data_IF_313103017468
#
_entry.id   IF_313103017468
#
_cell.length_a   1.000
_cell.length_b   1.000
_cell.length_c   1.000
_cell.angle_alpha   90.00
_cell.angle_beta   90.00
_cell.angle_gamma   90.00
#
_symmetry.space_group_name_H-M   'P 1'
#
loop_
_entity.id
_entity.type
_entity.pdbx_description
1 polymer ?
#
# COMPACT_ATOMS: atom_id res chain seq x y z
N UNK A 1 -1.30 -26.50 25.00
CA UNK A 1 -1.86 -25.74 23.60
C UNK A 1 -2.68 -24.20 23.97
N UNK A 2 -1.69 -23.44 23.32
CA UNK A 2 -3.18 -21.85 23.50
C UNK A 2 -3.96 -22.49 22.26
N UNK A 3 -4.92 -22.00 21.98
CA UNK A 3 -5.67 -22.06 20.74
C UNK A 3 -5.45 -20.42 19.88
N UNK A 4 -5.39 -21.15 18.88
CA UNK A 4 -4.55 -19.29 18.39
C UNK A 4 -6.12 -19.50 16.85
N UNK A 5 -6.30 -17.86 16.99
CA UNK A 5 -7.04 -18.00 15.80
C UNK A 5 -6.08 -17.80 14.26
N UNK A 6 -6.50 -18.61 13.84
CA UNK A 6 -5.33 -19.10 12.71
C UNK A 6 -5.48 -18.07 11.40
N UNK A 7 -6.83 -17.05 11.61
CA UNK A 7 -7.27 -16.06 10.45
C UNK A 7 -7.25 -14.46 11.10
N UNK A 8 -6.94 -13.90 11.05
CA UNK A 8 -7.26 -12.62 11.47
C UNK A 8 -8.84 -12.25 11.09
N UNK A 9 -9.79 -11.65 11.27
CA UNK A 9 -10.93 -11.33 11.14
C UNK A 9 -10.53 -10.14 9.71
N UNK A 10 -12.03 -10.93 8.78
CA UNK A 10 -11.51 -9.69 7.39
C UNK A 10 -10.47 -10.38 6.50
N UNK A 11 -10.30 -11.75 6.15
CA UNK A 11 -9.08 -11.86 5.10
C UNK A 11 -10.18 -12.55 4.15
N UNK A 12 -10.26 -11.73 2.94
CA UNK A 12 -10.83 -12.28 2.26
C UNK A 12 -9.91 -13.07 1.18
N UNK A 13 -10.44 -14.54 0.45
CA UNK A 13 -9.44 -15.11 0.04
C UNK A 13 -9.30 -14.47 -1.10
N UNK A 14 -10.26 -13.70 -2.39
CA UNK A 14 -9.40 -12.94 -3.21
C UNK A 14 -8.50 -12.64 -2.96
N UNK A 15 -8.16 -11.51 -1.92
CA UNK A 15 -6.84 -10.62 -1.73
C UNK A 15 -5.56 -11.52 -1.62
N UNK A 16 -6.06 -12.90 -0.58
CA UNK A 16 -4.96 -13.54 -0.58
C UNK A 16 -4.41 -14.21 -1.89
N UNK A 17 -5.35 -14.32 -2.94
CA UNK A 17 -5.05 -15.10 -4.15
C UNK A 17 -4.53 -14.11 -5.00
N UNK A 18 -5.11 -12.26 -4.64
CA UNK A 18 -4.02 -11.75 -5.70
C UNK A 18 -2.22 -11.33 -4.55
N UNK A 19 -2.29 -11.53 -3.66
CA UNK A 19 -0.76 -11.51 -2.94
C UNK A 19 -0.41 -12.47 -3.72
N UNK A 20 -1.02 -13.84 -3.40
CA UNK A 20 -0.19 -14.68 -4.37
C UNK A 20 0.36 -14.84 -5.60
N UNK A 21 -0.66 -14.02 -6.71
CA UNK A 21 -0.70 -13.92 -8.23
C UNK A 21 0.29 -12.41 -8.23
N UNK A 22 1.08 -11.75 -7.05
CA UNK A 22 1.81 -10.52 -7.30
C UNK A 22 3.36 -11.22 -6.91
N UNK A 23 3.44 -12.13 -5.92
CA UNK A 23 4.53 -12.91 -5.94
C UNK A 23 4.81 -14.07 -7.17
N UNK A 24 4.17 -14.39 -7.62
CA UNK A 24 4.29 -15.16 -8.55
C UNK A 24 4.64 -14.62 -9.87
N UNK A 25 4.67 -13.47 -10.02
CA UNK A 25 4.61 -12.48 -11.35
C UNK A 25 5.75 -11.38 -11.23
N UNK A 26 6.14 -11.60 -10.07
CA UNK A 26 7.75 -11.30 -10.05
C UNK A 26 7.72 -10.06 -8.92
N UNK A 27 6.43 -9.85 -8.30
CA UNK A 27 6.89 -8.52 -7.24
C UNK A 27 7.88 -8.30 -6.27
N UNK A 28 8.49 -7.60 -5.85
CA UNK A 28 9.96 -7.08 -5.29
C UNK A 28 9.18 -6.82 -3.80
N UNK A 29 8.70 -6.13 -3.39
CA UNK A 29 7.88 -5.37 -2.56
C UNK A 29 7.04 -6.37 -1.58
N UNK A 30 6.81 -5.64 -0.14
CA UNK A 30 6.72 -6.97 0.94
C UNK A 30 4.84 -6.92 1.02
N UNK A 31 4.26 -7.64 1.64
CA UNK A 31 2.99 -7.58 1.56
C UNK A 31 2.66 -7.91 2.78
N UNK A 32 1.77 -7.73 3.45
CA UNK A 32 1.23 -7.94 5.01
C UNK A 32 -0.44 -7.73 5.29
N UNK A 33 -0.88 -9.10 5.96
CA UNK A 33 -2.07 -9.28 6.17
C UNK A 33 -2.48 -9.78 7.60
N UNK A 34 -1.39 -9.29 8.58
CA UNK A 34 -1.39 -9.70 10.00
C UNK A 34 -2.86 -8.51 10.49
N UNK A 35 -2.84 -9.14 11.60
CA UNK A 35 -4.09 -7.94 12.12
C UNK A 35 -3.56 -6.53 12.49
N UNK A 36 -2.18 -6.66 13.17
CA UNK A 36 -1.62 -5.40 13.63
C UNK A 36 -1.14 -4.91 12.29
N UNK A 37 -0.10 -5.21 11.18
CA UNK A 37 -0.19 -4.32 10.21
C UNK A 37 -1.12 -3.77 9.66
N UNK A 38 -1.93 -4.48 9.79
CA UNK A 38 -3.58 -4.09 8.71
C UNK A 38 -3.96 -2.75 9.89
N UNK A 39 -3.91 -3.21 10.85
CA UNK A 39 -4.44 -1.75 12.09
C UNK A 39 -4.04 -0.47 11.92
N UNK A 40 -2.45 -0.57 11.74
CA UNK A 40 -1.80 0.31 11.84
C UNK A 40 -1.98 1.07 9.99
N UNK A 41 -2.50 0.74 9.56
CA UNK A 41 -2.75 1.25 8.23
C UNK A 41 -4.52 1.55 8.06
N UNK A 42 -5.25 1.45 9.03
CA UNK A 42 -6.69 1.93 9.62
C UNK A 42 -7.06 2.75 9.95
N UNK A 43 -6.21 3.79 10.23
CA UNK A 43 -6.45 5.36 10.71
C UNK A 43 -6.24 6.06 9.41
N UNK A 44 -6.01 7.59 9.43
CA UNK A 44 -5.25 8.85 9.01
C UNK A 44 -5.54 9.74 10.05
N UNK A 45 -5.60 11.38 9.53
CA UNK A 45 -5.84 12.12 10.16
C UNK A 45 -7.07 12.60 10.35
N UNK A 46 -8.04 11.70 10.10
CA UNK A 46 -9.09 12.00 10.03
C UNK A 46 -10.05 11.22 11.25
N UNK A 47 -11.36 11.65 11.44
CA UNK A 47 -11.87 11.00 12.79
C UNK A 47 -12.57 9.22 12.01
N UNK A 48 -12.36 8.62 10.94
CA UNK A 48 -12.38 7.38 10.70
C UNK A 48 -11.76 6.52 11.11
N UNK A 49 -12.09 5.29 10.81
CA UNK A 49 -11.13 4.08 11.14
C UNK A 49 -11.65 3.11 9.94
N UNK A 50 -11.39 2.84 8.74
CA UNK A 50 -11.07 1.33 8.51
C UNK A 50 -10.32 0.20 8.29
N UNK A 51 -10.48 -0.79 8.71
CA UNK A 51 -9.47 -2.17 8.47
C UNK A 51 -9.36 -2.69 7.35
N UNK A 52 -8.16 -2.36 6.05
CA UNK A 52 -7.85 -3.03 5.33
C UNK A 52 -7.78 -4.49 5.42
N UNK A 53 -8.34 -5.48 4.31
CA UNK A 53 -7.87 -6.29 3.98
C UNK A 53 -6.34 -6.49 4.39
N UNK A 54 -5.38 -6.47 3.59
CA UNK A 54 -3.54 -5.97 2.80
C UNK A 54 -3.50 -5.00 2.66
N UNK A 55 -2.11 -4.70 3.60
CA UNK A 55 -1.34 -3.41 2.54
C UNK A 55 0.41 -4.32 1.66
N UNK A 56 0.24 -3.25 0.81
CA UNK A 56 1.28 -3.89 0.08
C UNK A 56 2.59 -2.60 0.01
N UNK A 57 3.61 -3.00 -0.16
CA UNK A 57 4.64 -2.01 0.26
C UNK A 57 5.46 -2.40 -1.15
N UNK A 58 5.00 -1.69 -2.49
CA UNK A 58 6.22 -1.81 -3.51
C UNK A 58 7.43 -1.51 -3.00
N UNK A 59 8.35 -1.58 -4.30
CA UNK A 59 9.99 -1.05 -4.16
C UNK A 59 10.19 -0.26 -5.09
N UNK A 60 9.38 -0.07 -6.08
CA UNK A 60 10.01 0.56 -7.40
C UNK A 60 8.59 0.30 -8.51
N UNK A 61 8.70 1.35 -9.52
CA UNK A 61 7.51 1.77 -10.26
C UNK A 61 7.18 0.23 -11.28
N UNK A 62 8.28 -0.72 -11.68
CA UNK A 62 7.50 -1.95 -11.96
C UNK A 62 6.73 -2.50 -10.88
N UNK A 63 6.80 -2.43 -9.51
CA UNK A 63 6.11 -3.01 -8.81
C UNK A 63 4.59 -2.52 -8.83
N UNK A 64 4.52 -1.04 -8.77
CA UNK A 64 2.92 -0.57 -8.67
C UNK A 64 2.31 -0.82 -10.12
N UNK A 65 3.13 -0.85 -11.40
CA UNK A 65 2.62 -1.24 -12.74
C UNK A 65 2.07 -2.73 -13.00
N UNK A 66 2.79 -3.50 -11.97
CA UNK A 66 2.42 -4.85 -11.53
C UNK A 66 0.64 -4.99 -10.94
N UNK A 67 0.83 -3.93 -9.50
CA UNK A 67 -0.40 -4.00 -9.12
C UNK A 67 -1.61 -3.78 -9.66
N UNK A 68 -0.93 -2.54 -10.49
CA UNK A 68 -2.32 -2.30 -11.38
C UNK A 68 -2.67 -3.12 -12.46
N UNK A 69 -1.83 -3.63 -13.13
CA UNK A 69 -1.85 -4.66 -13.94
C UNK A 69 -2.69 -6.33 -14.01
N UNK A 70 -2.47 -6.78 -12.33
CA UNK A 70 -3.06 -7.77 -12.08
C UNK A 70 -4.49 -6.95 -11.27
N UNK A 71 -4.77 -6.29 -10.98
CA UNK A 71 -5.86 -5.45 -10.06
C UNK A 71 -6.96 -5.59 -11.89
N UNK A 72 -6.43 -5.07 -13.10
CA UNK A 72 -7.11 -5.15 -14.42
C UNK A 72 -7.36 -6.43 -14.40
N UNK A 73 -6.94 -7.44 -14.07
CA UNK A 73 -7.63 -9.07 -14.51
C UNK A 73 -9.09 -9.11 -13.89
N UNK A 74 -10.03 -9.96 -14.74
CA UNK A 74 -11.16 -10.12 -14.58
C UNK A 74 -11.87 -10.77 -12.72
N UNK A 75 -10.79 -11.72 -12.83
CA UNK A 75 -10.29 -12.10 -10.97
C UNK A 75 -10.08 -11.45 -10.39
N UNK A 76 -9.32 -10.04 -10.72
CA UNK A 76 -9.23 -9.43 -9.28
C UNK A 76 -10.49 -7.78 -9.54
N UNK A 77 -10.82 -7.52 -10.69
CA UNK A 77 -11.11 -6.21 -10.98
C UNK A 77 -12.30 -5.81 -9.54
N UNK A 78 -12.72 -6.67 -9.10
CA UNK A 78 -13.37 -6.28 -7.80
C UNK A 78 -13.09 -5.80 -6.87
N UNK A 79 -11.14 -5.84 -6.39
CA UNK A 79 -10.77 -5.49 -5.41
C UNK A 79 -10.69 -4.26 -5.50
N UNK A 80 -10.48 -3.55 -4.51
CA UNK A 80 -10.18 -2.06 -4.07
C UNK A 80 -9.16 -1.66 -3.39
N UNK A 81 -8.27 -0.41 -4.20
CA UNK A 81 -7.02 -0.22 -3.90
C UNK A 81 -6.92 1.47 -3.12
N UNK A 82 -6.22 1.65 -2.45
CA UNK A 82 -5.77 2.93 -2.17
C UNK A 82 -4.60 3.33 -1.91
N UNK A 83 -3.94 4.04 -2.42
CA UNK A 83 -2.56 4.79 -2.61
C UNK A 83 -2.47 5.37 -1.10
N UNK A 84 -1.26 5.20 -0.13
CA UNK A 84 -1.07 5.82 0.94
C UNK A 84 0.33 6.38 0.96
N UNK A 85 0.57 7.38 1.42
CA UNK A 85 1.68 8.28 1.50
C UNK A 85 1.85 8.17 3.23
N UNK A 86 2.37 9.88 3.65
CA UNK A 86 2.43 9.50 5.26
C UNK A 86 1.14 9.66 5.82
N UNK A 87 -0.05 9.48 5.29
CA UNK A 87 -1.25 9.48 5.78
C UNK A 87 -1.97 10.46 6.64
N UNK A 88 -1.63 11.26 6.42
CA UNK A 88 -2.14 13.28 7.15
C UNK A 88 -2.77 13.28 6.33
N UNK A 89 -4.12 12.80 5.59
CA UNK A 89 -4.95 12.80 5.03
C UNK A 89 -6.34 13.20 5.99
N UNK A 90 -7.45 14.50 6.36
CA UNK A 90 -8.16 14.25 7.45
C UNK A 90 -9.53 13.88 6.96
N UNK A 91 -9.91 13.31 5.93
CA UNK A 91 -11.22 12.75 5.00
C UNK A 91 -11.26 11.68 4.58
N UNK A 92 -10.35 10.63 5.24
CA UNK A 92 -10.83 8.98 5.26
C UNK A 92 -10.33 8.99 3.94
N UNK A 93 -9.53 9.85 2.47
CA UNK A 93 -9.02 9.29 1.16
C UNK A 93 -8.18 8.26 1.24
N UNK A 94 -7.21 7.86 2.41
CA UNK A 94 -6.49 6.68 2.04
C UNK A 94 -7.13 5.81 2.88
N UNK A 95 -7.73 5.43 3.31
CA UNK A 95 -8.75 4.10 3.63
C UNK A 95 -9.40 3.60 2.92
N UNK A 96 -9.54 2.50 2.61
CA UNK A 96 -9.72 1.29 1.99
C UNK A 96 -10.18 -0.28 2.95
N UNK A 97 -11.45 -0.98 3.03
CA UNK A 97 -11.65 -2.16 2.95
C UNK A 97 -10.67 -3.10 2.41
N UNK A 98 -10.51 -2.94 1.25
CA UNK A 98 -9.97 -3.80 0.30
C UNK A 98 -8.15 -3.73 0.46
N UNK A 99 -7.36 -3.38 -0.29
CA UNK A 99 -5.75 -2.98 -0.20
C UNK A 99 -5.76 -1.59 -0.06
N UNK A 100 -4.87 -1.34 0.91
CA UNK A 100 -3.54 -0.12 0.64
C UNK A 100 -2.17 -0.63 0.14
N UNK A 101 -1.76 0.16 -0.66
CA UNK A 101 -0.71 0.78 -1.13
C UNK A 101 0.23 1.49 -0.73
N UNK A 102 0.83 1.10 0.48
CA UNK A 102 1.82 1.90 1.08
C UNK A 102 3.62 2.27 -0.14
N UNK A 103 3.36 3.90 -0.30
CA UNK A 103 4.13 4.39 -1.06
C UNK A 103 5.63 4.85 -0.09
N UNK A 104 5.24 4.80 1.04
CA UNK A 104 6.40 5.47 1.88
C UNK A 104 7.54 4.74 2.85
N UNK A 105 6.92 3.50 2.49
CA UNK A 105 8.18 2.69 2.93
C UNK A 105 9.22 2.46 2.63
N UNK A 106 9.10 2.43 0.99
CA UNK A 106 10.45 2.10 0.01
C UNK A 106 10.73 2.74 -0.77
N UNK A 107 9.63 3.86 -1.53
CA UNK A 107 10.09 4.51 -2.51
C UNK A 107 9.71 6.14 -2.38
N UNK A 108 10.75 6.15 -1.09
CA UNK A 108 10.64 7.82 -0.64
C UNK A 108 12.17 7.95 -0.72
N UNK A 109 13.00 8.18 -2.07
CA UNK A 109 14.28 8.46 -2.56
C UNK A 109 13.89 10.08 -3.26
N UNK A 110 14.65 10.66 -3.30
CA UNK A 110 15.18 11.78 -3.88
C UNK A 110 16.32 11.76 -4.96
N UNK A 111 15.51 11.31 -6.35
CA UNK A 111 16.10 10.54 -7.30
C UNK A 111 17.19 12.06 -8.13
N UNK A 112 16.88 13.38 -8.31
CA UNK A 112 17.99 13.86 -8.93
C UNK A 112 17.10 15.24 -8.11
N UNK A 113 17.94 16.54 -8.18
CA UNK A 113 17.89 17.97 -7.78
C UNK A 113 18.63 18.71 -8.81
N UNK A 114 17.89 19.56 -9.10
CA UNK A 114 18.07 20.29 -10.34
C UNK A 114 17.75 21.85 -9.66
N UNK A 115 18.88 22.54 -9.23
CA UNK A 115 19.13 23.98 -8.59
C UNK A 115 19.20 24.70 -9.59
N UNK A 116 19.66 24.68 -10.81
CA UNK A 116 20.07 25.36 -12.05
C UNK A 116 18.04 25.71 -12.63
N UNK A 117 17.76 24.93 -13.01
CA UNK A 117 16.24 25.08 -13.15
C UNK A 117 15.23 24.50 -11.84
N UNK A 118 15.44 24.63 -11.17
CA UNK A 118 14.13 24.40 -9.97
C UNK A 118 13.23 23.48 -9.85
N UNK A 119 13.70 22.60 -10.03
CA UNK A 119 13.06 21.23 -10.03
C UNK A 119 13.50 20.24 -8.94
N UNK A 120 12.80 19.17 -8.25
CA UNK A 120 13.55 17.83 -7.74
C UNK A 120 12.54 16.97 -8.35
N UNK A 121 13.20 15.81 -8.52
CA UNK A 121 12.59 14.69 -9.15
C UNK A 121 12.41 13.29 -7.77
N UNK A 122 11.23 13.21 -7.42
CA UNK A 122 11.22 12.37 -6.34
C UNK A 122 10.19 10.92 -6.89
N UNK A 123 10.66 10.10 -5.53
CA UNK A 123 9.43 8.79 -5.78
C UNK A 123 8.03 9.28 -5.15
N UNK A 124 7.29 8.46 -4.98
CA UNK A 124 5.62 9.06 -4.94
C UNK A 124 5.74 8.99 -3.35
N UNK A 125 6.29 8.26 -2.62
CA UNK A 125 6.63 8.25 -1.36
C UNK A 125 7.27 9.18 -0.16
N UNK A 126 8.31 10.17 -1.07
CA UNK A 126 8.93 11.34 -0.02
C UNK A 126 8.28 12.16 0.65
N UNK A 127 8.59 12.33 2.23
CA UNK A 127 7.95 12.95 2.94
C UNK A 127 8.17 14.34 2.69
N UNK A 128 7.46 15.25 2.55
CA UNK A 128 7.70 16.53 1.88
C UNK A 128 8.86 17.20 3.32
N UNK A 129 8.88 17.27 4.39
CA UNK A 129 10.09 17.74 5.14
C UNK A 129 11.26 16.94 4.95
N UNK A 130 11.63 16.09 4.13
CA UNK A 130 12.65 15.76 3.68
C UNK A 130 13.00 16.34 2.43
N UNK A 131 11.87 16.39 1.79
CA UNK A 131 12.25 17.86 0.51
C UNK A 131 12.99 19.14 0.63
N UNK A 132 12.15 19.61 1.82
CA UNK A 132 12.57 21.25 1.97
C UNK A 132 13.18 21.31 2.96
#
# INVERSE_FOLDING_TARGET
MIPQISQAPGLVQRVLDFLEALKQNGFNGDTATSYADRLTMATDNSIYQLLPDAVVFPRSTADVALIARLAGEERFNTLTFSPRGGGTGTNGQSLNTGIVVDMSRHMNRILEINVEQGWVKVEAGVIKDQLN
#
